data_IF_804342929863
#
_entry.id   IF_804342929863
#
_cell.length_a   1.000
_cell.length_b   1.000
_cell.length_c   1.000
_cell.angle_alpha   90.00
_cell.angle_beta   90.00
_cell.angle_gamma   90.00
#
_symmetry.space_group_name_H-M   'P 1'
#
loop_
_entity.id
_entity.type
_entity.pdbx_description
1 polymer ?
#
# COMPACT_ATOMS: atom_id res chain seq x y z
N UNK A 1 -14.29 9.51 -16.67
CA UNK A 1 -14.29 8.73 -15.13
C UNK A 1 -14.21 7.59 -15.35
N UNK A 2 -13.69 6.91 -16.48
CA UNK A 2 -13.00 5.24 -16.58
C UNK A 2 -11.75 5.69 -16.49
N UNK A 3 -10.80 6.53 -17.03
CA UNK A 3 -9.46 6.36 -16.64
C UNK A 3 -9.08 7.11 -15.39
N UNK A 4 -9.98 7.60 -14.19
CA UNK A 4 -9.60 7.82 -13.15
C UNK A 4 -9.59 6.72 -12.28
N UNK A 5 -10.82 5.94 -12.27
CA UNK A 5 -11.01 4.58 -11.78
C UNK A 5 -9.80 3.85 -12.18
N UNK A 6 -9.62 3.47 -13.12
CA UNK A 6 -8.64 2.23 -13.68
C UNK A 6 -7.38 2.68 -12.68
N UNK A 7 -6.73 4.77 -12.89
CA UNK A 7 -5.83 4.90 -12.16
C UNK A 7 -5.93 4.61 -10.52
N UNK A 8 -6.96 4.68 -9.76
CA UNK A 8 -7.28 4.87 -8.51
C UNK A 8 -7.05 2.87 -8.22
N UNK A 9 -7.73 2.18 -9.05
CA UNK A 9 -7.84 0.93 -8.63
C UNK A 9 -5.68 -0.08 -9.05
N UNK A 10 -4.96 0.61 -9.77
CA UNK A 10 -3.97 -0.19 -10.39
C UNK A 10 -2.73 0.76 -9.98
N UNK A 11 -2.99 2.07 -9.76
CA UNK A 11 -1.58 2.57 -10.13
C UNK A 11 -1.57 3.57 -8.22
N UNK A 12 -2.58 4.03 -7.62
CA UNK A 12 -2.72 4.68 -6.42
C UNK A 12 -2.07 4.38 -5.12
N UNK A 13 -1.24 5.75 -4.69
CA UNK A 13 -0.43 5.37 -3.62
C UNK A 13 -0.54 6.56 -2.88
N UNK A 14 -0.45 7.65 -3.57
CA UNK A 14 -0.88 9.07 -2.36
C UNK A 14 -1.48 10.12 -3.36
N UNK A 15 -2.32 10.95 -2.49
CA UNK A 15 -3.32 11.47 -2.77
C UNK A 15 -2.89 13.27 -2.14
N UNK A 16 -3.62 14.31 -2.87
CA UNK A 16 -4.22 14.87 -2.41
C UNK A 16 -5.28 15.29 -1.53
N UNK A 17 -5.35 16.17 -0.36
CA UNK A 17 -5.81 15.95 0.29
C UNK A 17 -7.59 16.30 0.04
N UNK A 18 -7.48 16.74 -1.25
CA UNK A 18 -8.86 16.84 -1.81
C UNK A 18 -9.45 15.77 -2.58
N UNK A 19 -8.50 14.76 -2.56
CA UNK A 19 -8.77 13.29 -3.48
C UNK A 19 -8.19 12.89 -4.73
N UNK A 20 -7.28 14.62 -5.06
CA UNK A 20 -6.82 14.05 -6.82
C UNK A 20 -5.74 12.75 -6.17
N UNK A 21 -5.54 12.17 -6.92
CA UNK A 21 -4.41 11.16 -7.23
C UNK A 21 -3.15 11.90 -7.74
N UNK A 22 -2.16 11.47 -7.12
CA UNK A 22 -0.33 11.43 -7.30
C UNK A 22 -0.08 10.30 -7.39
N UNK A 23 1.02 10.58 -8.54
CA UNK A 23 1.73 9.30 -9.71
C UNK A 23 3.06 9.61 -9.51
N UNK A 24 3.94 10.58 -9.36
CA UNK A 24 4.99 10.77 -8.93
C UNK A 24 5.62 9.56 -7.94
N UNK A 25 5.31 10.21 -6.85
CA UNK A 25 5.78 9.63 -5.87
C UNK A 25 5.65 7.97 -5.56
N UNK A 26 6.77 7.14 -5.50
CA UNK A 26 6.82 5.75 -5.33
C UNK A 26 7.26 5.86 -3.79
N UNK A 27 8.72 6.82 -3.02
CA UNK A 27 8.92 6.30 -1.88
C UNK A 27 7.99 5.75 -0.97
N UNK A 28 8.39 5.76 0.45
CA UNK A 28 7.55 5.18 1.77
C UNK A 28 6.89 6.44 2.58
N UNK A 29 6.01 6.37 3.05
CA UNK A 29 5.58 7.43 3.93
C UNK A 29 6.00 8.51 4.89
N UNK A 30 6.88 7.93 5.10
CA UNK A 30 7.92 8.19 6.14
C UNK A 30 9.05 8.95 5.27
N UNK A 31 9.41 8.98 4.15
CA UNK A 31 10.20 9.61 3.23
C UNK A 31 9.38 10.57 2.43
N UNK A 32 8.52 10.51 1.74
CA UNK A 32 7.72 11.44 1.29
C UNK A 32 7.26 12.18 2.15
N UNK A 33 7.03 11.95 3.48
CA UNK A 33 6.02 13.10 4.71
C UNK A 33 7.62 13.99 4.89
N UNK A 34 8.83 13.99 4.53
CA UNK A 34 10.05 14.91 4.48
C UNK A 34 9.95 16.18 3.95
N UNK A 35 9.32 15.46 2.59
CA UNK A 35 9.88 16.36 0.95
C UNK A 35 8.42 17.07 0.84
N UNK A 36 7.08 16.05 0.68
CA UNK A 36 6.17 16.45 0.30
C UNK A 36 4.80 16.07 1.35
N UNK A 37 5.18 16.59 2.31
CA UNK A 37 3.89 17.36 3.59
C UNK A 37 2.32 17.16 3.50
N UNK A 38 2.14 17.96 2.08
CA UNK A 38 0.89 17.87 1.65
C UNK A 38 0.52 16.51 1.18
N UNK A 39 1.03 15.59 0.65
CA UNK A 39 0.88 14.33 0.61
C UNK A 39 0.10 13.52 1.17
N UNK A 40 -0.91 12.63 0.71
CA UNK A 40 -1.43 11.70 2.45
C UNK A 40 -1.18 10.12 1.39
N UNK A 41 -0.97 9.07 2.07
CA UNK A 41 -1.44 7.53 1.63
C UNK A 41 -2.88 7.60 1.36
N UNK A 42 -3.31 7.39 0.23
CA UNK A 42 -4.65 7.29 -0.28
C UNK A 42 -5.54 7.26 1.14
N UNK A 43 -5.64 6.29 1.79
CA UNK A 43 -6.15 5.16 2.64
C UNK A 43 -6.26 6.42 4.14
N UNK A 44 -5.52 7.32 3.91
CA UNK A 44 -5.82 8.11 5.28
C UNK A 44 -6.54 10.05 4.43
N UNK A 45 -6.62 9.81 3.35
CA UNK A 45 -7.80 10.83 2.95
C UNK A 45 -9.37 11.07 3.83
N UNK A 46 -9.55 11.80 4.06
CA UNK A 46 -11.09 11.78 4.44
C UNK A 46 -11.80 11.63 3.72
N UNK A 47 -12.75 10.25 4.83
CA UNK A 47 -14.22 9.59 3.65
C UNK A 47 -13.03 8.61 2.81
N UNK A 48 -12.20 8.39 2.59
CA UNK A 48 -11.64 7.25 1.55
C UNK A 48 -11.62 6.21 2.01
N UNK A 49 -12.75 5.83 3.35
CA UNK A 49 -12.83 4.24 3.95
C UNK A 49 -14.14 4.26 4.65
N UNK A 50 -15.01 3.25 4.02
CA UNK A 50 -16.42 3.38 5.06
C UNK A 50 -16.04 1.97 6.24
N UNK A 51 -15.87 2.43 7.19
CA UNK A 51 -15.65 2.19 8.41
C UNK A 51 -16.05 0.89 8.70
N UNK A 52 -16.91 -0.11 7.91
CA UNK A 52 -17.64 -1.69 8.10
C UNK A 52 -16.46 -2.40 7.18
N UNK A 53 -15.83 -1.94 6.46
CA UNK A 53 -14.73 -2.81 5.85
C UNK A 53 -13.56 -2.58 6.36
N UNK A 54 -13.05 -3.75 5.66
CA UNK A 54 -11.59 -3.62 5.87
C UNK A 54 -10.93 -3.88 4.56
N UNK A 55 -10.15 -3.37 3.82
CA UNK A 55 -9.66 -3.03 2.62
C UNK A 55 -7.97 -3.73 2.38
N UNK A 56 -7.91 -5.02 1.77
CA UNK A 56 -6.93 -5.73 1.62
C UNK A 56 -6.28 -5.07 0.06
N UNK A 57 -5.25 -4.63 0.27
CA UNK A 57 -4.29 -4.08 -0.96
C UNK A 57 -2.80 -4.54 -1.12
N UNK A 58 -2.37 -4.30 -2.14
CA UNK A 58 -0.74 -4.73 -3.10
C UNK A 58 -0.55 -3.69 -3.66
N UNK A 59 0.33 -4.04 -4.34
CA UNK A 59 1.26 -2.90 -5.71
C UNK A 59 1.94 -1.61 -4.72
N UNK A 60 1.69 -1.55 -3.58
CA UNK A 60 2.41 -0.44 -2.53
C UNK A 60 3.64 -1.03 -2.38
N UNK A 61 4.52 -1.66 -3.10
CA UNK A 61 6.11 -2.38 -2.22
C UNK A 61 6.75 -1.03 -1.21
N UNK A 62 6.82 0.18 -1.37
CA UNK A 62 8.13 0.68 -0.55
C UNK A 62 6.79 1.41 0.93
N UNK A 63 5.53 0.89 1.04
CA UNK A 63 4.49 0.98 1.95
C UNK A 63 5.18 -0.69 3.08
N UNK A 64 5.20 -1.45 2.44
CA UNK A 64 5.58 -2.44 3.47
C UNK A 64 3.67 -3.52 4.20
N UNK A 65 4.69 -4.14 4.69
CA UNK A 65 3.31 -4.76 5.54
C UNK A 65 2.93 -3.39 6.60
N UNK A 66 1.57 -2.94 6.24
CA UNK A 66 0.45 -2.04 6.77
C UNK A 66 -0.48 -2.71 7.19
N UNK A 67 -0.83 -2.36 8.67
CA UNK A 67 -2.12 -2.48 9.13
C UNK A 67 -2.65 -1.62 10.06
N UNK A 68 -3.79 -0.76 9.36
CA UNK A 68 -4.37 0.36 10.34
C UNK A 68 -5.19 1.15 9.29
N UNK A 69 -5.56 2.04 9.91
CA UNK A 69 -7.02 2.84 9.10
C UNK A 69 -7.84 2.19 8.30
N UNK A 70 -8.31 0.84 8.71
CA UNK A 70 -9.12 0.44 8.17
C UNK A 70 -8.27 -0.53 6.71
N UNK A 71 -7.20 -0.41 6.47
CA UNK A 71 -6.58 -1.32 5.39
C UNK A 71 -5.58 -2.15 6.09
N UNK A 72 -5.33 -3.31 5.24
CA UNK A 72 -4.34 -4.19 5.58
C UNK A 72 -3.44 -4.57 4.41
N UNK A 73 -2.33 -4.14 3.75
CA UNK A 73 -0.84 -3.68 2.63
C UNK A 73 -0.48 -5.01 3.16
N UNK A 74 -0.45 -5.84 1.72
CA UNK A 74 0.33 -7.32 1.84
C UNK A 74 1.56 -7.32 0.87
N UNK A 75 1.70 -6.22 0.06
CA UNK A 75 2.51 -5.69 -1.24
C UNK A 75 3.91 -5.54 0.25
N UNK A 76 4.99 -6.52 0.45
CA UNK A 76 6.33 -6.63 0.88
C UNK A 76 6.96 -6.82 0.28
N UNK A 77 7.20 -6.77 -1.25
CA UNK A 77 8.50 -6.32 -1.90
C UNK A 77 8.79 -7.65 -2.15
N UNK A 78 7.95 -8.65 -2.57
CA UNK A 78 8.67 -10.16 -2.90
C UNK A 78 9.70 -10.01 -3.75
N UNK A 79 9.24 -9.84 -4.90
CA UNK A 79 10.25 -9.56 -6.06
C UNK A 79 11.59 -8.72 -6.07
N UNK A 80 11.54 -7.56 -5.23
CA UNK A 80 12.76 -6.87 -4.61
C UNK A 80 13.76 -7.32 -4.01
N UNK A 81 13.30 -8.56 -3.64
CA UNK A 81 14.16 -9.42 -2.39
C UNK A 81 13.33 -9.46 -1.04
N UNK A 82 12.30 -8.72 -1.01
CA UNK A 82 11.70 -8.38 0.22
C UNK A 82 10.99 -10.27 0.94
N UNK A 83 9.75 -9.76 0.93
CA UNK A 83 8.96 -11.14 1.65
C UNK A 83 7.51 -11.05 0.97
N UNK A 84 6.71 -12.60 0.73
CA UNK A 84 5.74 -12.39 0.43
C UNK A 84 4.98 -12.65 1.81
N UNK A 85 3.88 -11.80 1.77
CA UNK A 85 3.01 -12.06 2.80
C UNK A 85 1.44 -12.71 2.75
N UNK A 86 1.36 -13.17 3.53
CA UNK A 86 -0.27 -13.59 3.39
C UNK A 86 -1.25 -13.48 4.81
N UNK A 87 -2.33 -13.15 4.96
CA UNK A 87 -2.66 -13.14 5.87
C UNK A 87 -4.18 -14.14 6.00
N UNK A 88 -4.53 -15.19 6.97
CA UNK A 88 -5.64 -15.48 7.46
C UNK A 88 -6.53 -14.39 7.58
N UNK A 89 -7.92 -14.84 6.92
CA UNK A 89 -9.32 -14.07 7.13
C UNK A 89 -9.92 -14.29 8.22
N UNK A 90 -10.11 -15.66 8.41
CA UNK A 90 -11.21 -16.52 8.82
C UNK A 90 -10.58 -16.78 10.46
N UNK A 91 -9.40 -16.57 11.22
CA UNK A 91 -8.95 -16.78 11.97
C UNK A 91 -8.99 -15.16 12.77
N UNK A 92 -9.36 -15.06 14.42
CA UNK A 92 -9.25 -14.66 15.20
C UNK A 92 -8.15 -14.51 16.08
N UNK A 93 -7.42 -13.51 16.39
CA UNK A 93 -6.49 -12.66 15.54
C UNK A 93 -6.05 -13.17 14.08
N UNK A 94 -6.01 -12.70 13.06
CA UNK A 94 -5.76 -13.08 11.88
C UNK A 94 -4.05 -13.33 11.57
N UNK A 95 -4.23 -14.97 11.27
CA UNK A 95 -2.67 -14.85 11.17
C UNK A 95 -1.87 -14.83 10.24
N UNK A 96 -0.71 -14.26 10.63
CA UNK A 96 -0.05 -13.36 9.35
C UNK A 96 0.96 -13.98 9.28
N UNK A 97 1.62 -14.73 7.81
CA UNK A 97 2.77 -15.60 7.31
C UNK A 97 3.23 -14.32 6.70
N UNK A 98 4.77 -14.43 6.87
CA UNK A 98 5.84 -14.09 5.79
C UNK A 98 6.56 -15.00 5.33
N UNK A 99 7.18 -15.07 4.15
CA UNK A 99 8.15 -15.79 3.41
C UNK A 99 8.77 -15.16 2.41
N UNK A 100 10.58 -15.39 3.22
CA UNK A 100 11.56 -14.50 2.44
C UNK A 100 11.71 -14.65 0.85
N UNK A 101 12.21 -13.86 0.19
CA UNK A 101 11.74 -14.04 -0.95
C UNK A 101 13.26 -13.36 -1.54
N UNK A 102 14.45 -13.11 -0.48
CA UNK A 102 16.04 -12.83 -0.98
C UNK A 102 16.64 -13.25 -2.06
N UNK A 103 16.07 -14.54 -2.66
CA UNK A 103 16.96 -14.95 -3.94
C UNK A 103 15.91 -14.51 -5.07
N UNK A 104 15.29 -13.44 -4.95
CA UNK A 104 14.61 -12.77 -6.26
C UNK A 104 15.38 -11.22 -6.05
N UNK A 105 16.04 -11.20 -5.23
CA UNK A 105 16.61 -9.29 -5.24
C UNK A 105 17.71 -9.38 -5.95
N UNK A 106 18.61 -10.63 -6.40
CA UNK A 106 19.86 -10.08 -6.78
C UNK A 106 19.71 -9.73 -8.43
N UNK A 107 18.66 -9.22 -8.95
CA UNK A 107 18.75 -8.46 -10.02
C UNK A 107 19.42 -7.26 -10.27
N UNK A 108 20.23 -6.70 -10.64
CA UNK A 108 20.19 -4.88 -10.50
C UNK A 108 19.75 -4.79 -11.51
N UNK A 109 18.66 -3.63 -11.73
CA UNK A 109 18.42 -2.28 -12.56
C UNK A 109 19.71 -1.65 -12.62
#
# INVERSE_FOLDING_TARGET
RQRYMLNAFTRMRYCHADGRLEFGQKLGPEQVRKTRPELRPWFQVQGALEPRYTVFFGHWSTLGFYQGHGVIALDTGCVWGGQLSAVRVDAVPGIRRHTDCTEYGRHPT
#
